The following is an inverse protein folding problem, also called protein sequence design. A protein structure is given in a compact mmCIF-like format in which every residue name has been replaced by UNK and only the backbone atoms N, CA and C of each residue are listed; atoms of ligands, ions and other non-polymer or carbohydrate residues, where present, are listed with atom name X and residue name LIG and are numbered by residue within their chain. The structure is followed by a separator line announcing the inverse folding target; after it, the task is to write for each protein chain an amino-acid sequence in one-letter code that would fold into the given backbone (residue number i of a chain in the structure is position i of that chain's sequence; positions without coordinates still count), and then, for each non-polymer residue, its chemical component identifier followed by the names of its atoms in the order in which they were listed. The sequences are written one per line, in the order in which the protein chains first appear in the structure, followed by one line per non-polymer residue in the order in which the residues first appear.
data_IF_551504484806
#
_entry.id   IF_551504484806
#
_cell.length_a   1.000
_cell.length_b   1.000
_cell.length_c   1.000
_cell.angle_alpha   90.00
_cell.angle_beta   90.00
_cell.angle_gamma   90.00
#
_symmetry.space_group_name_H-M   'P 1'
#
loop_
_entity.id
_entity.type
_entity.pdbx_description
1 polymer ?
#
# COMPACT_ATOMS: atom_id res chain seq x y z
N UNK A 1 -3.16 -20.89 2.58
CA UNK A 1 -2.32 -21.01 3.88
C UNK A 1 -3.32 -20.31 5.13
N UNK A 2 -3.38 -20.77 6.02
CA UNK A 2 -4.70 -20.98 7.20
C UNK A 2 -5.09 -19.44 7.67
N UNK A 3 -4.28 -18.67 7.35
CA UNK A 3 -4.86 -16.92 7.47
C UNK A 3 -4.81 -16.11 6.14
N UNK A 4 -4.50 -16.68 5.19
CA UNK A 4 -5.18 -15.84 4.13
C UNK A 4 -6.62 -15.64 3.95
N UNK A 5 -6.97 -14.33 3.42
CA UNK A 5 -8.40 -13.85 2.90
C UNK A 5 -9.03 -13.32 4.42
N UNK A 6 -8.25 -13.30 5.72
CA UNK A 6 -8.86 -12.80 6.81
C UNK A 6 -8.62 -11.18 7.12
N UNK A 7 -8.15 -10.37 5.88
CA UNK A 7 -7.98 -9.12 5.71
C UNK A 7 -6.25 -8.91 7.17
N UNK A 8 -5.65 -9.75 7.63
CA UNK A 8 -4.40 -9.34 8.33
C UNK A 8 -3.34 -8.50 7.61
N UNK A 9 -2.84 -8.84 6.43
CA UNK A 9 -2.27 -8.19 5.44
C UNK A 9 -2.64 -6.91 4.79
N UNK A 10 -3.93 -6.07 5.14
CA UNK A 10 -4.40 -5.49 4.68
C UNK A 10 -4.82 -4.69 6.39
N UNK A 11 -4.38 -4.80 7.02
CA UNK A 11 -4.87 -4.39 8.59
C UNK A 11 -3.23 -4.12 8.72
N UNK A 12 -2.18 -4.62 8.26
CA UNK A 12 -1.04 -4.52 8.42
C UNK A 12 -0.12 -3.36 7.80
N UNK A 13 -0.58 -3.42 6.17
CA UNK A 13 -0.29 -2.44 5.14
C UNK A 13 -1.03 -0.59 5.74
N UNK A 14 -2.33 -0.94 5.96
CA UNK A 14 -2.81 0.28 6.43
C UNK A 14 -2.11 1.07 7.68
N UNK A 15 -1.49 0.19 8.94
CA UNK A 15 -1.10 0.87 9.87
C UNK A 15 0.24 0.99 9.56
N UNK A 16 1.05 0.53 8.55
CA UNK A 16 2.28 0.64 8.11
C UNK A 16 1.65 2.38 7.65
N UNK A 17 0.88 2.10 6.49
CA UNK A 17 0.57 3.41 5.79
C UNK A 17 0.38 4.59 6.84
N UNK A 18 -0.38 4.51 7.61
CA UNK A 18 -0.46 5.49 8.41
C UNK A 18 0.41 6.27 9.56
N UNK A 19 0.93 4.93 9.81
CA UNK A 19 2.41 5.18 10.64
C UNK A 19 3.75 6.18 10.06
N UNK A 20 3.81 5.95 8.62
CA UNK A 20 4.55 6.48 7.90
C UNK A 20 4.29 8.13 7.29
N UNK A 21 2.89 7.99 7.31
CA UNK A 21 2.07 9.39 7.11
C UNK A 21 2.95 10.18 8.47
N UNK A 22 2.25 9.79 9.63
CA UNK A 22 2.83 10.44 10.56
C UNK A 22 4.15 10.68 11.22
N UNK A 23 4.94 10.39 10.15
CA UNK A 23 6.03 10.68 10.14
C UNK A 23 7.51 11.24 9.34
N UNK A 24 6.07 11.66 8.20
CA UNK A 24 6.38 12.62 7.11
C UNK A 24 6.82 11.42 5.80
N UNK A 25 6.78 10.06 6.03
CA UNK A 25 7.05 9.27 4.83
C UNK A 25 6.59 9.55 3.52
N UNK A 26 6.35 10.51 2.93
CA UNK A 26 5.87 10.57 1.58
C UNK A 26 5.55 9.37 0.23
N UNK A 27 6.30 8.57 0.47
CA UNK A 27 6.19 7.69 -0.56
C UNK A 27 6.96 5.77 0.16
N UNK A 28 5.88 5.09 0.14
CA UNK A 28 6.61 3.64 0.26
C UNK A 28 6.72 2.87 -1.08
N UNK A 29 7.59 2.42 -1.32
CA UNK A 29 8.10 1.58 -2.44
C UNK A 29 8.00 -0.01 -2.14
N UNK A 30 7.19 -0.68 -3.02
CA UNK A 30 7.82 -2.35 -2.77
C UNK A 30 8.55 -2.75 -4.03
N UNK A 31 8.67 -3.93 -4.06
CA UNK A 31 8.48 -4.69 -5.26
C UNK A 31 8.21 -6.29 -5.21
N UNK A 32 7.22 -6.18 -6.24
CA UNK A 32 6.28 -8.04 -5.92
C UNK A 32 6.62 -8.63 -7.74
N UNK A 33 6.47 -10.12 -7.91
CA UNK A 33 6.71 -10.68 -8.38
C UNK A 33 5.32 -10.78 -9.36
N UNK A 34 5.34 -10.64 -10.92
CA UNK A 34 4.22 -10.33 -11.08
C UNK A 34 2.81 -11.47 -11.24
N UNK A 35 3.03 -12.91 -10.74
CA UNK A 35 2.94 -14.29 -10.36
C UNK A 35 2.65 -14.18 -9.04
N UNK A 36 2.74 -13.19 -8.17
CA UNK A 36 2.60 -13.47 -7.11
C UNK A 36 1.22 -12.53 -6.64
N UNK A 37 0.46 -13.33 -5.83
CA UNK A 37 -1.07 -14.04 -5.46
C UNK A 37 -1.44 -12.03 -4.59
N UNK A 38 -0.36 -11.73 -3.65
CA UNK A 38 -0.27 -10.23 -3.19
C UNK A 38 -0.54 -8.86 -4.20
N UNK A 39 -0.45 -9.49 -5.26
CA UNK A 39 -0.70 -7.55 -6.37
C UNK A 39 -1.63 -7.08 -6.19
N UNK A 40 -2.67 -8.04 -6.00
CA UNK A 40 -3.89 -7.25 -5.92
C UNK A 40 -4.20 -6.73 -4.53
N UNK A 41 -3.95 -7.63 -3.34
CA UNK A 41 -3.36 -7.15 -2.05
C UNK A 41 -2.96 -5.38 -1.88
N UNK A 42 -1.47 -5.16 -3.09
CA UNK A 42 -0.63 -3.87 -3.01
C UNK A 42 -1.54 -2.72 -3.42
N UNK A 43 -2.17 -3.14 -5.06
CA UNK A 43 -3.28 -2.46 -5.48
C UNK A 43 -4.32 -1.56 -4.66
N UNK A 44 -5.14 -2.38 -4.07
CA UNK A 44 -6.06 -2.27 -3.02
C UNK A 44 -5.96 -1.32 -2.07
N UNK A 45 -4.62 -1.71 -1.54
CA UNK A 45 -4.14 -0.85 -0.79
C UNK A 45 -3.34 0.44 -1.37
N UNK A 46 -3.67 0.75 -2.31
CA UNK A 46 -3.07 2.38 -3.15
C UNK A 46 -2.34 2.16 -3.53
N UNK A 47 -1.29 1.35 -3.36
CA UNK A 47 -0.31 0.97 -4.58
C UNK A 47 -0.22 1.25 -5.75
N UNK A 48 0.24 1.41 -6.78
CA UNK A 48 0.67 2.13 -8.07
C UNK A 48 1.57 1.57 -8.93
N UNK A 49 1.40 0.91 -10.25
CA UNK A 49 2.55 0.39 -10.73
C UNK A 49 3.77 1.93 -10.76
N UNK A 50 4.76 1.02 -10.83
CA UNK A 50 5.83 2.79 -10.92
C UNK A 50 7.04 2.22 -11.99
N UNK A 51 7.37 0.95 -12.19
CA UNK A 51 8.20 0.60 -13.31
C UNK A 51 7.90 -0.91 -13.08
N UNK A 52 8.39 -1.71 -14.51
CA UNK A 52 7.94 -3.30 -14.96
C UNK A 52 9.96 -3.42 -14.79
N UNK A 53 10.10 -4.34 -14.12
CA UNK A 53 11.25 -5.30 -14.16
C UNK A 53 12.06 -6.44 -14.83
N UNK A 54 10.69 -6.87 -15.57
CA UNK A 54 10.74 -8.19 -16.12
C UNK A 54 9.36 -9.14 -15.51
N UNK A 55 9.89 -9.72 -14.40
CA UNK A 55 9.63 -10.60 -13.46
C UNK A 55 9.02 -10.39 -12.38
N UNK A 56 9.22 -9.06 -11.95
CA UNK A 56 8.39 -7.88 -10.90
C UNK A 56 8.05 -6.56 -11.04
N UNK A 57 7.00 -6.37 -10.77
CA UNK A 57 6.62 -4.65 -10.80
C UNK A 57 7.44 -3.81 -9.07
N UNK A 58 7.72 -2.55 -9.32
CA UNK A 58 8.03 -2.12 -8.60
C UNK A 58 6.62 -0.72 -8.71
N UNK A 59 6.27 -1.23 -7.46
CA UNK A 59 4.90 -0.41 -7.00
C UNK A 59 5.24 0.67 -6.01
N UNK A 60 4.74 2.02 -6.00
CA UNK A 60 4.60 2.94 -4.94
C UNK A 60 3.22 3.83 -4.66
N UNK A 61 3.13 3.59 -3.62
CA UNK A 61 2.20 4.94 -2.70
C UNK A 61 2.49 6.03 -2.12
N UNK A 62 1.83 6.77 -2.58
CA UNK A 62 1.98 8.05 -2.51
C UNK A 62 1.77 8.55 -1.22
N UNK A 63 1.35 9.44 -0.26
CA UNK A 63 0.68 9.82 0.95
C UNK A 63 0.69 11.25 0.95
N UNK A 64 0.03 11.66 -0.54
CA UNK A 64 -0.65 12.57 -0.81
C UNK A 64 -1.18 14.11 0.18
N UNK A 65 -1.23 15.09 0.90
CA UNK A 65 -1.49 15.46 1.75
C UNK A 65 -3.28 15.99 1.78
N UNK A 66 -3.37 15.82 0.69
CA UNK A 66 -5.32 15.73 0.48
C UNK A 66 -6.19 15.02 0.86
N UNK A 67 -5.46 13.83 0.79
CA UNK A 67 -6.00 13.01 1.60
C UNK A 67 -6.37 13.16 3.13
N UNK A 68 -5.88 13.80 4.02
CA UNK A 68 -5.63 13.72 5.25
C UNK A 68 -7.01 14.85 5.46
N UNK A 69 -7.17 15.96 4.17
CA UNK A 69 -8.34 17.06 5.06
C UNK A 69 -9.37 16.04 4.83
N UNK A 70 -9.89 14.85 4.24
CA UNK A 70 -10.65 14.03 3.99
C UNK A 70 -11.38 13.10 5.42
N UNK A 71 -10.63 12.64 6.40
CA UNK A 71 -10.50 12.31 7.04
C UNK A 71 -10.93 13.12 8.19
N UNK A 72 -9.80 14.52 8.79
CA UNK A 72 -10.27 15.02 9.46
C UNK A 72 -11.46 15.83 9.64
N UNK A 73 -12.51 15.92 8.39
CA UNK A 73 -13.99 16.58 8.99
C UNK A 73 -14.85 15.65 9.18
N UNK A 74 -14.47 14.43 9.94
CA UNK A 74 -15.40 13.47 10.06
C UNK A 74 -15.86 13.01 11.74
N UNK A 75 -14.76 13.99 12.51
CA UNK A 75 -14.66 13.96 13.93
C UNK A 75 -15.49 15.20 14.12
#
# INVERSE_FOLDING_TARGET
GDYRHQGIGSKMIAWLADHAAKHAVENISLSVSKDNYALKLYQQQGFQEHSDTGDALIMVRHDTQEDRSRVRQQT
#
